data_IF_396736574083
#
_entry.id   IF_396736574083
#
_cell.length_a   1.000
_cell.length_b   1.000
_cell.length_c   1.000
_cell.angle_alpha   90.00
_cell.angle_beta   90.00
_cell.angle_gamma   90.00
#
_symmetry.space_group_name_H-M   'P 1'
#
loop_
_entity.id
_entity.type
_entity.pdbx_description
1 polymer ?
#
# COMPACT_ATOMS: atom_id res chain seq x y z
N UNK A 1 -0.85 23.38 5.17
CA UNK A 1 -0.51 22.05 4.74
C UNK A 1 -1.40 20.68 5.38
N UNK A 2 -0.63 20.40 6.63
CA UNK A 2 -1.28 19.51 7.46
C UNK A 2 -2.83 19.62 7.88
N UNK A 3 -3.11 21.14 8.40
CA UNK A 3 -4.29 21.63 8.35
C UNK A 3 -5.31 20.88 6.57
N UNK A 4 -5.06 21.58 6.14
CA UNK A 4 -5.77 21.08 4.42
C UNK A 4 -6.10 19.62 4.32
N UNK A 5 -4.65 18.73 4.81
CA UNK A 5 -4.53 17.47 4.52
C UNK A 5 -6.13 17.11 5.25
N UNK A 6 -6.23 17.77 6.81
CA UNK A 6 -6.80 16.94 7.47
C UNK A 6 -8.22 17.38 6.96
N UNK A 7 -8.68 18.45 6.16
CA UNK A 7 -10.12 19.22 5.78
C UNK A 7 -10.55 17.76 4.81
N UNK A 8 -9.32 17.24 4.17
CA UNK A 8 -9.67 16.61 3.14
C UNK A 8 -9.31 14.74 3.37
N UNK A 9 -9.60 14.71 5.11
CA UNK A 9 -9.50 13.85 5.27
C UNK A 9 -8.48 12.56 5.75
N UNK A 10 -7.70 13.33 5.76
CA UNK A 10 -6.19 12.66 5.89
C UNK A 10 -5.84 11.95 8.12
N UNK A 11 -5.57 11.41 8.42
CA UNK A 11 -5.42 10.96 9.88
C UNK A 11 -4.20 11.56 9.80
N UNK A 12 -3.67 12.66 10.23
CA UNK A 12 -2.61 12.95 10.90
C UNK A 12 -2.73 13.55 12.37
N UNK A 13 -3.69 13.28 13.02
CA UNK A 13 -3.70 13.49 14.35
C UNK A 13 -2.45 13.49 15.18
N UNK A 14 -1.98 12.54 14.93
CA UNK A 14 -0.23 11.90 15.84
C UNK A 14 1.17 12.35 15.24
N UNK A 15 0.87 12.86 14.30
CA UNK A 15 1.77 13.88 13.53
C UNK A 15 1.91 15.70 14.12
N UNK A 16 3.24 15.48 14.66
CA UNK A 16 3.61 16.91 15.18
C UNK A 16 4.17 17.27 13.66
N UNK A 17 4.12 18.62 13.65
CA UNK A 17 5.01 19.35 13.09
C UNK A 17 6.21 19.59 12.94
N UNK A 18 6.76 19.36 14.61
CA UNK A 18 8.04 19.38 14.72
C UNK A 18 9.27 18.23 14.22
N UNK A 19 8.64 17.07 14.05
CA UNK A 19 9.14 15.83 13.60
C UNK A 19 9.22 16.23 12.02
N UNK A 20 9.01 17.05 10.89
CA UNK A 20 8.96 17.19 9.88
C UNK A 20 9.65 17.98 9.60
N UNK A 21 10.58 18.75 10.32
CA UNK A 21 11.89 19.78 10.43
C UNK A 21 12.90 19.40 9.75
N UNK A 22 13.88 19.64 8.88
CA UNK A 22 15.39 19.08 8.82
C UNK A 22 15.76 19.40 10.22
N UNK A 23 16.80 18.33 10.69
CA UNK A 23 17.87 17.99 11.99
C UNK A 23 17.92 18.99 12.67
N UNK A 24 18.49 20.35 11.69
CA UNK A 24 19.09 21.26 11.98
C UNK A 24 18.13 22.44 12.06
N UNK A 25 16.71 22.36 11.81
CA UNK A 25 15.85 23.24 12.03
C UNK A 25 15.02 22.82 13.32
N UNK A 26 15.17 21.38 13.29
CA UNK A 26 14.18 21.02 15.02
C UNK A 26 15.58 20.94 15.78
N UNK A 27 16.54 21.15 15.86
CA UNK A 27 17.62 21.84 16.53
C UNK A 27 17.15 23.14 17.16
N UNK A 28 17.32 23.96 16.24
CA UNK A 28 17.03 25.38 16.24
C UNK A 28 15.17 25.72 16.72
N UNK A 29 14.43 24.89 16.75
CA UNK A 29 13.47 25.12 17.10
C UNK A 29 13.36 24.14 18.46
N UNK A 30 13.68 23.42 19.18
CA UNK A 30 14.15 23.19 20.28
C UNK A 30 14.42 24.13 21.33
N UNK A 31 15.66 24.57 20.59
CA UNK A 31 16.42 25.74 21.84
C UNK A 31 15.36 27.02 21.39
N UNK A 32 14.95 27.88 20.82
CA UNK A 32 13.99 28.70 20.35
C UNK A 32 12.35 28.39 21.35
N UNK A 33 12.04 27.07 21.52
CA UNK A 33 11.06 26.83 22.50
C UNK A 33 11.22 26.21 23.87
N UNK A 34 12.64 25.87 24.32
CA UNK A 34 12.84 25.32 25.51
C UNK A 34 14.11 26.01 26.34
N UNK A 35 14.38 27.12 25.49
CA UNK A 35 15.39 28.30 26.23
C UNK A 35 16.68 27.36 26.59
N UNK A 36 16.98 26.18 26.05
CA UNK A 36 18.30 25.56 26.16
C UNK A 36 19.29 25.50 25.25
N UNK A 37 20.07 26.08 25.11
CA UNK A 37 21.23 26.06 23.93
C UNK A 37 21.88 24.55 23.89
N UNK A 38 21.86 23.98 22.96
CA UNK A 38 22.11 22.69 22.39
C UNK A 38 23.39 22.93 22.65
N UNK A 39 24.29 22.48 24.04
CA UNK A 39 25.66 22.06 24.55
C UNK A 39 25.56 23.17 25.92
N UNK A 40 24.84 23.54 26.53
CA UNK A 40 25.10 24.33 27.39
C UNK A 40 24.13 23.04 28.55
N UNK A 41 24.64 22.32 29.51
CA UNK A 41 23.83 21.46 30.30
C UNK A 41 23.71 22.05 31.30
N UNK A 42 23.14 23.18 31.55
CA UNK A 42 22.82 23.24 33.12
C UNK A 42 21.05 23.38 32.96
N UNK A 43 20.64 22.81 34.18
CA UNK A 43 19.62 22.83 35.23
C UNK A 43 18.61 23.13 34.55
N UNK A 44 16.97 22.03 34.68
CA UNK A 44 15.93 22.36 34.80
C UNK A 44 15.35 23.32 35.03
N UNK A 45 14.88 24.02 33.78
CA UNK A 45 13.70 25.21 34.01
C UNK A 45 12.14 24.92 34.09
N UNK A 46 11.37 24.91 34.84
CA UNK A 46 10.36 24.65 34.60
C UNK A 46 9.50 25.48 33.82
N UNK A 47 9.17 24.91 32.94
CA UNK A 47 8.45 25.81 31.63
C UNK A 47 7.05 25.36 31.40
N UNK A 48 5.79 25.51 31.72
CA UNK A 48 4.59 25.50 31.12
C UNK A 48 4.26 23.86 30.67
N UNK A 49 4.10 23.01 31.82
CA UNK A 49 2.99 21.99 31.09
C UNK A 49 3.89 20.74 29.88
N UNK A 50 4.66 21.02 28.95
CA UNK A 50 4.87 20.40 28.34
C UNK A 50 6.58 20.18 28.17
N UNK A 51 6.82 18.43 28.65
CA UNK A 51 7.81 18.37 29.20
C UNK A 51 8.36 18.13 27.50
N UNK A 52 8.91 19.49 27.12
CA UNK A 52 9.63 18.72 25.72
C UNK A 52 11.15 18.22 26.02
N UNK A 53 10.83 16.93 25.39
CA UNK A 53 12.49 16.21 25.59
C UNK A 53 13.38 16.03 24.90
N UNK A 54 14.15 16.80 25.10
CA UNK A 54 15.39 17.19 23.40
C UNK A 54 15.63 15.37 23.10
N UNK A 55 15.21 15.32 22.25
CA UNK A 55 15.64 13.97 21.19
C UNK A 55 17.10 13.89 21.52
N UNK A 56 17.84 12.45 21.49
CA UNK A 56 19.24 12.41 20.53
C UNK A 56 18.65 12.53 19.00
N UNK A 57 19.57 12.71 17.95
CA UNK A 57 19.92 13.16 16.73
C UNK A 57 19.32 11.58 16.29
N UNK A 58 19.67 10.80 16.40
CA UNK A 58 18.87 9.09 16.34
C UNK A 58 17.82 8.32 16.28
N UNK A 59 17.40 9.50 17.19
CA UNK A 59 15.84 9.18 18.03
C UNK A 59 15.02 10.14 17.26
N UNK A 60 15.28 11.26 16.72
CA UNK A 60 14.57 12.31 16.30
C UNK A 60 14.68 11.93 14.63
N UNK A 61 15.46 11.31 14.21
CA UNK A 61 15.33 10.82 12.23
C UNK A 61 14.90 9.55 12.45
N UNK A 62 14.46 8.94 13.53
CA UNK A 62 13.98 7.72 13.66
C UNK A 62 12.20 7.95 13.18
N UNK A 63 11.86 9.25 14.79
CA UNK A 63 10.27 9.68 14.40
C UNK A 63 10.06 10.50 13.51
N UNK A 64 11.34 11.44 12.93
CA UNK A 64 11.04 12.01 11.63
C UNK A 64 10.93 11.42 10.35
N UNK A 65 11.35 10.15 10.45
CA UNK A 65 11.10 9.36 9.02
C UNK A 65 9.90 8.85 9.21
N UNK A 66 9.51 8.32 10.30
CA UNK A 66 7.88 7.70 10.80
C UNK A 66 6.87 8.76 10.02
N UNK A 67 7.18 10.21 10.72
CA UNK A 67 5.98 11.24 10.66
C UNK A 67 5.82 11.73 8.80
N UNK A 68 7.30 11.64 8.44
CA UNK A 68 7.11 11.70 6.94
C UNK A 68 6.37 10.88 6.54
N UNK A 69 6.86 9.49 6.50
CA UNK A 69 6.62 7.81 6.17
C UNK A 69 4.87 8.42 5.94
N UNK A 70 4.35 8.70 7.44
CA UNK A 70 2.72 8.78 7.29
C UNK A 70 1.83 10.12 6.79
N UNK A 71 2.75 10.76 6.74
CA UNK A 71 2.17 11.97 5.80
C UNK A 71 1.85 12.22 4.34
N UNK A 72 3.51 11.26 3.79
CA UNK A 72 3.52 10.59 2.38
C UNK A 72 1.77 9.61 2.31
N UNK A 73 1.61 8.84 3.01
CA UNK A 73 0.78 7.96 2.99
C UNK A 73 -0.23 8.21 2.78
N UNK A 74 -0.52 9.01 3.89
CA UNK A 74 -2.02 10.10 3.96
C UNK A 74 -2.66 10.54 2.89
N UNK A 75 -1.15 11.21 2.20
CA UNK A 75 -1.06 12.19 0.65
C UNK A 75 -1.70 10.97 -0.88
N UNK A 76 -1.15 9.90 -0.60
CA UNK A 76 -1.37 8.55 -1.52
C UNK A 76 -2.88 8.68 -1.03
N UNK A 77 -3.33 7.90 -0.11
CA UNK A 77 -4.42 8.34 0.40
C UNK A 77 -6.07 8.95 -0.14
N UNK A 78 -5.48 9.89 0.01
CA UNK A 78 -6.35 11.36 0.23
C UNK A 78 -6.32 11.61 -1.28
N UNK A 79 -4.88 12.04 -1.70
CA UNK A 79 -5.61 12.21 -3.30
C UNK A 79 -5.05 11.06 -4.45
N UNK A 80 -4.92 10.27 -4.35
CA UNK A 80 -4.18 9.53 -5.51
C UNK A 80 -5.15 8.25 -5.79
N UNK A 81 -5.84 7.75 -4.59
CA UNK A 81 -6.71 6.64 -4.58
C UNK A 81 -7.97 7.27 -5.02
N UNK A 82 -8.45 8.81 -4.89
CA UNK A 82 -9.62 8.73 -5.10
C UNK A 82 -10.10 8.87 -6.96
N UNK A 83 -8.82 8.98 -7.54
CA UNK A 83 -8.80 9.13 -9.06
C UNK A 83 -8.97 7.90 -9.67
N UNK A 84 -8.21 6.82 -9.04
CA UNK A 84 -8.12 5.67 -9.55
C UNK A 84 -9.11 5.02 -9.35
N UNK A 85 -9.75 4.79 -8.46
CA UNK A 85 -10.99 4.51 -7.85
C UNK A 85 -12.50 4.80 -8.59
N UNK A 86 -12.64 5.87 -8.99
CA UNK A 86 -13.47 6.40 -9.25
C UNK A 86 -13.27 5.89 -11.28
N UNK A 87 -12.06 5.71 -12.00
CA UNK A 87 -12.26 4.77 -13.25
C UNK A 87 -12.44 3.49 -13.12
N UNK A 88 -12.31 2.43 -11.85
CA UNK A 88 -12.63 1.47 -11.81
C UNK A 88 -13.79 0.75 -11.40
N UNK A 89 -14.92 1.74 -10.23
CA UNK A 89 -16.10 1.82 -10.61
C UNK A 89 -16.98 1.08 -11.64
N UNK A 90 -17.01 0.30 -11.97
CA UNK A 90 -18.66 -0.37 -13.08
C UNK A 90 -20.22 -0.11 -12.16
N UNK A 91 -20.93 0.06 -13.38
CA UNK A 91 -22.49 0.36 -12.91
C UNK A 91 -23.11 -0.76 -11.38
N UNK A 92 -23.63 -0.57 -10.52
CA UNK A 92 -24.38 -1.27 -9.34
C UNK A 92 -24.79 -2.93 -9.97
N UNK A 93 -25.15 -2.33 -11.28
CA UNK A 93 -25.55 -4.40 -11.21
C UNK A 93 -23.88 -5.03 -11.26
N UNK A 94 -22.39 -4.33 -11.66
CA UNK A 94 -21.58 -5.21 -11.18
C UNK A 94 -21.52 -5.64 -9.80
N UNK A 95 -22.12 -5.35 -8.80
CA UNK A 95 -22.13 -5.92 -7.17
C UNK A 95 -23.25 -7.06 -7.37
N UNK A 96 -23.80 -7.73 -8.19
CA UNK A 96 -24.68 -8.67 -8.20
C UNK A 96 -23.89 -9.80 -8.68
N UNK A 97 -22.94 -9.84 -10.04
CA UNK A 97 -22.30 -10.88 -9.71
C UNK A 97 -21.40 -11.54 -8.85
N UNK A 98 -20.78 -10.68 -7.73
CA UNK A 98 -20.49 -10.98 -6.70
C UNK A 98 -21.40 -12.26 -5.48
N UNK A 99 -22.66 -11.87 -5.60
CA UNK A 99 -23.72 -12.88 -5.60
C UNK A 99 -23.43 -13.84 -5.59
N UNK A 100 -22.58 -14.61 -6.32
CA UNK A 100 -22.50 -15.34 -6.92
C UNK A 100 -21.35 -16.34 -6.83
N UNK A 101 -20.71 -15.80 -5.84
CA UNK A 101 -19.61 -15.90 -5.35
C UNK A 101 -19.64 -16.37 -3.89
N UNK A 102 -19.51 -18.08 -3.06
CA UNK A 102 -20.16 -18.07 -1.90
C UNK A 102 -19.57 -17.14 -0.57
N UNK A 103 -20.38 -16.76 0.19
CA UNK A 103 -19.46 -16.21 1.54
C UNK A 103 -19.78 -14.93 1.21
N UNK A 104 -20.29 -14.11 0.49
CA UNK A 104 -21.05 -12.68 0.17
C UNK A 104 -22.17 -12.36 1.00
N UNK A 105 -22.31 -12.64 2.21
CA UNK A 105 -23.56 -11.73 2.55
C UNK A 105 -23.08 -10.53 1.68
N UNK A 106 -24.13 -9.61 1.15
CA UNK A 106 -24.29 -8.04 0.72
C UNK A 106 -23.35 -7.36 1.30
N UNK A 107 -22.64 -7.24 2.19
CA UNK A 107 -22.11 -6.37 3.13
C UNK A 107 -20.39 -7.14 3.25
N UNK A 108 -19.32 -7.67 2.64
CA UNK A 108 -18.27 -7.97 2.68
C UNK A 108 -17.63 -6.30 2.63
N UNK A 109 -17.95 -5.45 3.19
CA UNK A 109 -17.68 -4.20 3.24
C UNK A 109 -17.86 -3.37 4.76
N UNK A 110 -18.73 -3.66 5.86
CA UNK A 110 -18.51 -3.50 7.07
C UNK A 110 -17.35 -3.67 7.85
N UNK A 111 -15.94 -3.64 7.70
CA UNK A 111 -14.92 -3.51 7.72
C UNK A 111 -14.44 -1.89 7.94
N UNK A 112 -14.41 -1.40 9.24
CA UNK A 112 -13.71 -0.01 9.17
C UNK A 112 -12.31 -0.02 8.83
N UNK A 113 -11.71 -0.65 8.31
CA UNK A 113 -9.83 -0.63 8.11
C UNK A 113 -9.83 -0.32 6.93
N UNK A 114 -10.90 -0.51 5.73
CA UNK A 114 -10.43 0.03 4.79
C UNK A 114 -11.27 0.96 3.69
N UNK A 115 -11.14 2.27 3.54
CA UNK A 115 -11.75 3.14 2.88
C UNK A 115 -12.75 2.56 1.27
N UNK A 116 -13.61 3.55 1.29
CA UNK A 116 -14.66 3.01 0.16
C UNK A 116 -13.32 2.76 -0.95
N UNK A 117 -12.49 3.56 -1.61
CA UNK A 117 -11.34 3.46 -2.70
C UNK A 117 -11.04 2.38 -2.43
N UNK A 118 -9.96 2.10 -1.57
CA UNK A 118 -9.55 0.55 -1.67
C UNK A 118 -10.44 -0.68 -1.28
N UNK A 119 -11.66 -0.71 -0.87
CA UNK A 119 -12.82 -1.40 -1.18
C UNK A 119 -12.96 -1.72 -2.75
N UNK A 120 -13.32 -0.20 -3.71
CA UNK A 120 -13.28 -0.73 -5.15
C UNK A 120 -12.29 -1.11 -5.63
N UNK A 121 -10.75 -1.49 -5.20
CA UNK A 121 -10.03 -1.77 -6.08
C UNK A 121 -10.19 -3.61 -5.81
N UNK A 122 -10.37 -3.34 -4.08
CA UNK A 122 -10.42 -5.24 -3.85
C UNK A 122 -11.63 -5.71 -4.96
N UNK A 123 -12.55 -5.33 -4.86
CA UNK A 123 -13.10 -5.37 -5.85
C UNK A 123 -13.07 -5.80 -7.10
N UNK A 124 -12.19 -5.16 -7.39
CA UNK A 124 -12.12 -5.14 -8.87
C UNK A 124 -10.71 -6.20 -8.92
N UNK A 125 -9.94 -6.37 -8.37
CA UNK A 125 -8.94 -7.30 -8.03
C UNK A 125 -10.14 -9.03 -7.82
N UNK A 126 -10.63 -9.28 -7.30
CA UNK A 126 -11.64 -10.15 -7.06
C UNK A 126 -12.08 -11.15 -8.44
N UNK A 127 -13.35 -9.77 -9.35
CA UNK A 127 -13.56 -10.10 -10.66
C UNK A 127 -12.57 -10.56 -11.56
N UNK A 128 -11.19 -9.61 -11.60
CA UNK A 128 -10.37 -10.01 -12.67
C UNK A 128 -9.54 -10.87 -12.69
N UNK A 129 -9.21 -11.41 -11.27
CA UNK A 129 -8.70 -12.75 -11.22
C UNK A 129 -9.31 -13.98 -11.52
N UNK A 130 -10.78 -13.86 -10.76
CA UNK A 130 -11.65 -14.95 -11.03
C UNK A 130 -11.85 -14.98 -13.47
N UNK A 131 -11.75 -14.10 -13.59
CA UNK A 131 -12.23 -13.86 -14.74
C UNK A 131 -10.89 -14.53 -15.98
N UNK A 132 -10.27 -13.98 -15.13
CA UNK A 132 -8.72 -14.16 -16.00
C UNK A 132 -7.92 -15.29 -15.60
N UNK A 133 -7.86 -16.50 -14.57
CA UNK A 133 -7.19 -17.52 -13.82
C UNK A 133 -6.96 -18.68 -14.77
N UNK A 134 -8.51 -18.60 -15.30
CA UNK A 134 -8.92 -20.11 -16.37
C UNK A 134 -8.21 -19.59 -17.67
N UNK A 135 -7.69 -18.24 -18.41
CA UNK A 135 -7.39 -17.99 -19.31
C UNK A 135 -5.51 -18.08 -19.15
N UNK A 136 -5.42 -17.37 -17.98
CA UNK A 136 -3.51 -16.54 -18.13
C UNK A 136 -2.95 -18.55 -17.59
N UNK A 137 -3.57 -19.38 -17.09
CA UNK A 137 -2.94 -20.34 -16.73
C UNK A 137 -3.49 -21.73 -17.04
N UNK A 138 -4.47 -21.84 -18.54
CA UNK A 138 -4.86 -22.85 -19.32
C UNK A 138 -3.82 -23.93 -19.30
N UNK A 139 -2.75 -23.29 -19.82
CA UNK A 139 -1.56 -24.17 -20.06
C UNK A 139 -0.03 -23.99 -19.79
N UNK A 140 -0.26 -24.33 -18.12
CA UNK A 140 0.64 -23.60 -17.24
C UNK A 140 1.43 -24.84 -16.97
N UNK A 141 2.80 -24.08 -17.15
CA UNK A 141 4.34 -25.42 -16.94
C UNK A 141 4.21 -25.67 -15.45
N UNK A 142 3.65 -25.05 -14.54
CA UNK A 142 4.06 -25.08 -13.26
C UNK A 142 2.74 -25.40 -12.10
N UNK A 143 1.94 -26.38 -12.59
CA UNK A 143 1.05 -26.38 -11.67
C UNK A 143 -0.20 -26.62 -12.99
N UNK A 144 -1.51 -26.63 -12.03
CA UNK A 144 -2.99 -26.19 -13.13
C UNK A 144 -3.50 -24.89 -12.71
N UNK A 145 -4.75 -24.96 -13.51
CA UNK A 145 -5.26 -23.66 -13.33
C UNK A 145 -4.94 -23.27 -11.60
N UNK A 146 -4.94 -21.96 -11.29
CA UNK A 146 -5.27 -21.73 -9.67
C UNK A 146 -6.40 -22.08 -9.29
N UNK A 147 -6.51 -22.21 -8.17
CA UNK A 147 -8.00 -22.40 -7.11
C UNK A 147 -8.75 -20.90 -7.20
N UNK A 148 -9.91 -20.76 -7.15
CA UNK A 148 -11.03 -19.68 -7.14
C UNK A 148 -10.14 -19.37 -6.02
N UNK A 149 -10.17 -17.92 -5.09
CA UNK A 149 -9.90 -17.40 -3.53
C UNK A 149 -10.83 -16.14 -4.04
N UNK A 150 -11.03 -15.80 -2.48
CA UNK A 150 -11.35 -14.48 -2.04
C UNK A 150 -10.11 -13.51 -1.60
N UNK A 151 -10.25 -12.73 -2.11
CA UNK A 151 -9.16 -11.28 -2.08
C UNK A 151 -9.75 -10.31 -0.96
N UNK A 152 -8.98 -10.31 0.11
CA UNK A 152 -9.61 -9.45 1.33
C UNK A 152 -9.15 -8.26 1.67
N UNK A 153 -7.88 -8.78 1.31
CA UNK A 153 -6.47 -7.98 1.94
C UNK A 153 -5.22 -7.39 0.83
N UNK A 154 -4.50 -6.24 0.72
CA UNK A 154 -3.49 -6.04 -0.14
C UNK A 154 -2.06 -6.93 0.49
N UNK A 155 -1.78 -7.97 1.34
CA UNK A 155 -1.13 -8.37 1.72
C UNK A 155 -1.21 -9.65 1.80
N UNK A 156 -0.94 -10.82 2.66
CA UNK A 156 -1.56 -11.77 2.51
C UNK A 156 -1.94 -12.38 0.71
N UNK A 157 -3.24 -12.07 0.85
CA UNK A 157 -3.68 -12.64 -0.50
C UNK A 157 -3.12 -12.26 -1.62
N UNK A 158 -2.17 -11.17 -1.76
CA UNK A 158 -1.34 -10.71 -2.64
C UNK A 158 0.07 -11.10 -2.58
N UNK A 159 0.56 -11.87 -1.97
CA UNK A 159 1.84 -12.47 -1.78
C UNK A 159 2.65 -13.79 -2.70
N UNK A 160 1.75 -14.31 -3.42
CA UNK A 160 1.83 -15.32 -4.45
C UNK A 160 1.96 -14.59 -5.76
N UNK A 161 1.73 -13.31 -6.13
CA UNK A 161 1.90 -12.90 -6.93
C UNK A 161 0.75 -12.74 -8.39
N UNK A 162 -0.15 -14.23 -7.72
CA UNK A 162 -1.13 -14.56 -9.24
C UNK A 162 -1.93 -14.10 -9.46
N UNK A 163 -2.27 -12.96 -8.32
CA UNK A 163 -3.67 -11.92 -8.27
C UNK A 163 -3.10 -11.04 -9.38
N UNK A 164 -1.53 -10.48 -8.76
CA UNK A 164 -1.37 -9.48 -9.61
C UNK A 164 -0.74 -9.53 -10.81
N UNK A 165 -0.46 -10.93 -11.06
CA UNK A 165 0.02 -11.62 -12.64
C UNK A 165 -1.60 -11.10 -13.51
N UNK A 166 -2.39 -11.97 -13.02
CA UNK A 166 -3.95 -12.00 -13.50
C UNK A 166 -4.40 -10.68 -14.13
N UNK A 167 -4.03 -9.82 -13.23
CA UNK A 167 -4.25 -8.53 -14.13
C UNK A 167 -3.35 -7.67 -14.92
N UNK A 168 -1.89 -8.06 -14.86
CA UNK A 168 -1.29 -7.74 -15.85
C UNK A 168 -1.63 -8.37 -17.06
N UNK A 169 -1.71 -9.42 -17.30
CA UNK A 169 -2.39 -10.02 -18.30
C UNK A 169 -3.72 -10.44 -18.77
N UNK A 170 -4.57 -9.54 -18.16
CA UNK A 170 -6.09 -8.94 -18.47
C UNK A 170 -5.94 -7.80 -19.59
N UNK A 171 -4.56 -7.18 -19.21
CA UNK A 171 -3.97 -5.51 -20.20
C UNK A 171 -3.06 -6.22 -21.29
N UNK A 172 -2.37 -7.33 -20.98
CA UNK A 172 -1.03 -7.82 -21.54
C UNK A 172 -0.79 -8.84 -22.01
N UNK A 173 -1.78 -9.37 -22.95
CA UNK A 173 -2.03 -11.01 -22.83
C UNK A 173 -0.70 -11.65 -23.11
N UNK A 174 -0.06 -11.14 -24.15
CA UNK A 174 0.94 -11.04 -25.28
C UNK A 174 1.86 -11.72 -24.15
N UNK A 175 2.48 -11.35 -22.92
CA UNK A 175 3.02 -11.63 -21.44
C UNK A 175 2.76 -13.03 -21.09
N UNK A 176 1.30 -13.62 -21.48
CA UNK A 176 0.86 -15.11 -20.83
C UNK A 176 1.71 -16.28 -21.43
N UNK A 177 1.78 -16.08 -22.86
CA UNK A 177 3.15 -17.59 -23.08
C UNK A 177 4.97 -17.43 -22.48
N UNK A 178 4.74 -15.78 -22.52
CA UNK A 178 6.54 -15.68 -22.03
C UNK A 178 6.72 -15.68 -21.08
N UNK A 179 5.76 -15.20 -20.22
CA UNK A 179 6.06 -14.69 -18.72
C UNK A 179 5.23 -15.58 -17.76
N UNK A 180 3.48 -15.38 -17.46
CA UNK A 180 3.23 -16.09 -16.63
C UNK A 180 2.76 -17.61 -17.02
N UNK A 181 3.00 -18.13 -17.93
CA UNK A 181 2.63 -19.68 -17.92
C UNK A 181 3.85 -20.19 -17.05
N UNK A 182 5.13 -19.75 -17.07
CA UNK A 182 6.09 -20.13 -15.75
C UNK A 182 6.08 -19.92 -14.05
N UNK A 183 4.69 -19.11 -13.70
CA UNK A 183 4.39 -19.02 -12.51
C UNK A 183 3.94 -20.76 -12.04
N UNK A 184 4.14 -20.30 -10.88
CA UNK A 184 3.79 -21.48 -9.93
C UNK A 184 2.28 -21.25 -9.52
N UNK A 185 1.40 -22.28 -9.59
CA UNK A 185 0.12 -21.84 -9.56
C UNK A 185 -0.34 -22.45 -8.11
N UNK A 186 0.23 -23.06 -7.62
CA UNK A 186 -0.44 -23.38 -5.97
C UNK A 186 1.38 -23.65 -5.09
N UNK A 187 1.69 -22.37 -5.15
CA UNK A 187 2.96 -21.74 -4.48
C UNK A 187 3.13 -22.16 -3.17
N UNK A 188 3.80 -22.74 -2.53
CA UNK A 188 4.00 -23.28 -0.59
C UNK A 188 5.56 -23.17 -0.20
N UNK A 189 6.15 -22.82 -1.04
CA UNK A 189 7.75 -22.18 -0.37
C UNK A 189 8.04 -20.62 -0.82
N UNK A 190 8.92 -20.54 0.29
CA UNK A 190 9.35 -19.15 -0.24
C UNK A 190 9.75 -18.05 -1.22
N UNK A 191 10.69 -19.85 -1.67
CA UNK A 191 11.55 -19.47 -3.05
C UNK A 191 10.31 -19.52 -4.36
N UNK A 192 8.83 -20.52 -3.91
CA UNK A 192 8.35 -20.23 -5.42
C UNK A 192 7.55 -19.15 -5.25
N UNK A 193 7.09 -18.35 -4.17
CA UNK A 193 6.81 -16.98 -3.99
C UNK A 193 7.67 -15.90 -4.53
N UNK A 194 8.79 -15.93 -4.03
CA UNK A 194 10.05 -15.27 -4.84
C UNK A 194 10.27 -15.43 -6.19
N UNK A 195 10.42 -16.68 -6.69
CA UNK A 195 10.09 -16.70 -8.58
C UNK A 195 8.95 -16.20 -8.88
N UNK A 196 7.96 -16.09 -8.48
CA UNK A 196 6.59 -15.86 -8.94
C UNK A 196 6.46 -14.23 -9.11
N UNK A 197 7.28 -13.52 -7.82
CA UNK A 197 7.38 -11.90 -7.96
C UNK A 197 8.38 -11.93 -9.03
N UNK A 198 9.57 -12.58 -8.70
CA UNK A 198 10.54 -12.05 -10.07
C UNK A 198 10.10 -12.37 -11.86
N UNK A 199 9.11 -13.21 -11.91
CA UNK A 199 8.20 -13.13 -13.10
C UNK A 199 7.54 -12.06 -13.18
N UNK A 200 7.20 -11.45 -12.13
CA UNK A 200 6.24 -10.48 -12.41
C UNK A 200 6.96 -9.02 -12.56
N UNK A 201 8.04 -9.00 -11.90
CA UNK A 201 8.70 -7.43 -12.05
C UNK A 201 9.54 -8.05 -13.04
N UNK A 202 10.22 -8.53 -13.66
CA UNK A 202 10.36 -9.07 -15.31
C UNK A 202 9.16 -8.58 -16.19
N UNK A 203 8.04 -8.96 -16.30
CA UNK A 203 6.69 -8.72 -16.72
C UNK A 203 6.60 -7.11 -16.74
N UNK A 204 6.55 -6.77 -15.48
CA UNK A 204 6.39 -5.09 -15.38
C UNK A 204 7.84 -4.18 -16.22
N UNK A 205 8.74 -4.56 -16.23
CA UNK A 205 9.73 -4.16 -17.08
C UNK A 205 9.47 -4.25 -18.61
N UNK A 206 9.15 -5.05 -19.08
CA UNK A 206 8.97 -5.32 -20.28
C UNK A 206 7.68 -4.17 -21.26
N UNK A 207 6.88 -4.06 -19.74
CA UNK A 207 5.64 -2.90 -20.33
C UNK A 207 6.37 -2.00 -19.97
N UNK A 208 7.35 -1.24 -19.47
CA UNK A 208 7.66 -0.47 -18.80
C UNK A 208 6.70 0.77 -18.20
N UNK A 209 6.08 -0.24 -16.88
CA UNK A 209 6.02 -0.28 -15.98
C UNK A 209 6.43 -0.25 -14.75
N UNK A 210 8.02 0.00 -14.48
CA UNK A 210 8.76 -0.15 -13.62
C UNK A 210 8.56 1.42 -12.80
N UNK A 211 7.64 0.90 -11.60
CA UNK A 211 7.87 2.56 -10.86
C UNK A 211 9.05 1.75 -9.84
N UNK A 212 10.37 2.24 -9.99
CA UNK A 212 11.39 2.45 -9.30
C UNK A 212 11.53 0.55 -8.44
N UNK A 213 11.41 -0.23 -8.88
CA UNK A 213 11.79 -1.87 -8.65
C UNK A 213 13.24 -1.86 -8.93
N UNK A 214 13.72 -2.03 -8.27
CA UNK A 214 15.50 -2.15 -8.75
C UNK A 214 15.40 -3.55 -8.45
N UNK A 215 16.18 -4.24 -9.22
CA UNK A 215 16.32 -5.62 -9.34
C UNK A 215 17.47 -5.74 -8.48
#
# INVERSE_FOLDING_TARGET
LLHDFRSQGACLSHVMPEFLLAPEDYKIWTEVNTGIRVGSMRSSGKLSGKRIFILEDSVFETISKRAWTDVLLQIYKVFVLPRVSSRIVPDPSSLESLQNMPGIKSEPLCSNIYSRYERAILIWLNKNYEKNRKIVWKDSQRGGIPTMRWIVNFDQDLLDGLVLAAQIASYCPYLIPTHFIKMYTDPRTHEQFLHNCLILVKALHAVKLDIDIKV
#
